data_IF_863796194193
#
_entry.id   IF_863796194193
#
_cell.length_a   1.000
_cell.length_b   1.000
_cell.length_c   1.000
_cell.angle_alpha   90.00
_cell.angle_beta   90.00
_cell.angle_gamma   90.00
#
_symmetry.space_group_name_H-M   'P 1'
#
loop_
_entity.id
_entity.type
_entity.pdbx_description
1 polymer ?
#
# COMPACT_ATOMS: atom_id res chain seq x y z
N UNK A 1 15.88 -3.27 -34.40
CA UNK A 1 14.51 -3.65 -35.41
C UNK A 1 13.42 -3.93 -34.51
N UNK A 2 12.95 -3.50 -34.74
CA UNK A 2 11.55 -3.69 -33.58
C UNK A 2 11.13 -4.71 -34.15
N UNK A 3 10.31 -5.75 -33.16
CA UNK A 3 9.61 -7.10 -33.07
C UNK A 3 8.20 -6.89 -34.06
N UNK A 4 7.63 -7.84 -35.10
CA UNK A 4 6.66 -7.57 -35.31
C UNK A 4 5.17 -7.61 -34.29
N UNK A 5 5.62 -8.78 -34.43
CA UNK A 5 4.48 -9.26 -33.32
C UNK A 5 4.42 -8.57 -32.10
N UNK A 6 5.52 -7.54 -31.72
CA UNK A 6 4.93 -6.75 -30.53
C UNK A 6 4.01 -5.62 -31.01
N UNK A 7 4.18 -5.06 -32.27
CA UNK A 7 4.13 -3.75 -33.01
C UNK A 7 2.01 -4.19 -33.09
N UNK A 8 1.91 -5.25 -33.71
CA UNK A 8 0.50 -5.77 -33.68
C UNK A 8 0.06 -5.74 -32.28
N UNK A 9 0.31 -6.30 -30.98
CA UNK A 9 -0.37 -6.12 -29.70
C UNK A 9 0.13 -5.27 -28.95
N UNK A 10 0.53 -4.14 -29.20
CA UNK A 10 0.87 -3.00 -28.47
C UNK A 10 -0.63 -1.95 -28.43
N UNK A 11 -1.00 -1.84 -28.69
CA UNK A 11 -2.46 -0.92 -28.61
C UNK A 11 -3.67 -1.66 -27.69
N UNK A 12 -3.42 -3.09 -28.00
CA UNK A 12 -4.54 -3.77 -27.10
C UNK A 12 -3.89 -4.09 -25.71
N UNK A 13 -2.47 -4.23 -25.16
CA UNK A 13 -1.69 -4.10 -24.46
C UNK A 13 -2.23 -3.13 -23.37
N UNK A 14 -1.71 -2.01 -24.52
CA UNK A 14 -2.02 -0.26 -23.57
C UNK A 14 -3.29 -0.15 -23.21
N UNK A 15 -4.46 -0.37 -23.73
CA UNK A 15 -5.64 -0.46 -23.22
C UNK A 15 -5.72 -1.21 -22.18
N UNK A 16 -5.62 -2.90 -22.24
CA UNK A 16 -5.55 -3.23 -21.12
C UNK A 16 -5.30 -3.19 -19.94
N UNK A 17 -3.82 -2.63 -20.26
CA UNK A 17 -2.80 -2.11 -18.86
C UNK A 17 -3.56 -0.17 -18.54
N UNK A 18 -4.10 0.39 -19.06
CA UNK A 18 -4.67 1.43 -19.08
C UNK A 18 -6.40 0.99 -18.07
N UNK A 19 -6.39 -0.03 -18.61
CA UNK A 19 -8.20 -0.48 -18.11
C UNK A 19 -7.78 -1.41 -16.59
N UNK A 20 -6.70 -1.96 -16.27
CA UNK A 20 -6.01 -2.29 -15.03
C UNK A 20 -6.00 -1.17 -13.87
N UNK A 21 -5.29 -0.13 -14.15
CA UNK A 21 -4.55 1.14 -13.76
C UNK A 21 -5.97 2.25 -12.81
N UNK A 22 -6.99 2.18 -13.81
CA UNK A 22 -8.49 2.49 -13.82
C UNK A 22 -9.40 1.98 -12.43
N UNK A 23 -9.25 0.40 -12.65
CA UNK A 23 -9.68 -0.20 -11.65
C UNK A 23 -9.43 -0.59 -10.48
N UNK A 24 -7.54 -0.87 -10.45
CA UNK A 24 -6.85 -0.33 -9.05
C UNK A 24 -6.82 1.08 -8.16
N UNK A 25 -7.44 2.33 -9.28
CA UNK A 25 -7.78 3.56 -8.53
C UNK A 25 -9.05 3.14 -8.42
N UNK A 26 -9.86 2.63 -8.60
CA UNK A 26 -11.42 2.20 -8.00
C UNK A 26 -11.61 1.56 -6.84
N UNK A 27 -10.65 0.69 -6.79
CA UNK A 27 -10.77 0.01 -5.73
C UNK A 27 -10.20 0.80 -4.88
N UNK A 28 -9.15 1.65 -4.66
CA UNK A 28 -8.29 2.60 -3.46
C UNK A 28 -9.58 3.71 -3.07
N UNK A 29 -10.55 4.27 -3.83
CA UNK A 29 -11.36 5.00 -3.56
C UNK A 29 -12.41 3.87 -2.79
N UNK A 30 -12.63 2.94 -3.33
CA UNK A 30 -13.36 2.06 -2.35
C UNK A 30 -13.41 1.48 -0.79
N UNK A 31 -12.02 1.67 -0.77
CA UNK A 31 -11.02 1.06 0.56
C UNK A 31 -11.18 2.62 1.02
N UNK A 32 -10.76 4.02 0.57
CA UNK A 32 -10.92 4.90 1.73
C UNK A 32 -12.58 5.38 2.26
N UNK A 33 -13.45 5.43 1.34
CA UNK A 33 -14.69 5.69 1.41
C UNK A 33 -14.73 4.62 2.77
N UNK A 34 -14.36 3.46 2.41
CA UNK A 34 -14.64 2.13 3.71
C UNK A 34 -13.83 2.89 5.37
N UNK A 35 -12.94 2.59 5.14
CA UNK A 35 -12.22 3.57 5.62
C UNK A 35 -12.76 4.50 7.06
N UNK A 36 -12.91 5.49 6.52
CA UNK A 36 -13.41 6.91 6.26
C UNK A 36 -14.95 6.45 6.99
N UNK A 37 -15.63 5.25 6.69
CA UNK A 37 -16.56 5.31 7.01
C UNK A 37 -17.47 5.29 8.67
N UNK A 38 -18.43 6.08 9.53
CA UNK A 38 -18.73 6.09 10.61
C UNK A 38 -19.44 4.69 11.37
N UNK A 39 -19.45 3.54 10.38
CA UNK A 39 -19.82 2.39 10.65
C UNK A 39 -18.81 1.62 11.61
N UNK A 40 -17.17 2.41 10.90
CA UNK A 40 -15.88 1.82 11.59
C UNK A 40 -15.81 1.96 13.08
N UNK A 41 -15.58 0.85 14.00
CA UNK A 41 -15.07 1.24 15.39
C UNK A 41 -13.68 2.57 15.62
N UNK A 42 -13.03 2.69 14.51
CA UNK A 42 -11.74 3.10 14.57
C UNK A 42 -11.88 4.10 12.94
N UNK A 43 -11.65 5.85 12.66
CA UNK A 43 -11.35 6.38 11.97
C UNK A 43 -9.85 6.40 11.57
N UNK A 44 -9.77 5.50 10.21
CA UNK A 44 -8.50 4.85 9.25
C UNK A 44 -8.50 6.09 8.43
N UNK A 45 -7.62 6.69 8.50
CA UNK A 45 -7.35 8.02 7.02
C UNK A 45 -6.33 7.42 6.86
N UNK A 46 -6.15 7.67 5.41
CA UNK A 46 -4.69 7.60 3.96
C UNK A 46 -3.86 8.49 4.46
N UNK A 47 -2.85 8.16 3.86
CA UNK A 47 -1.39 9.09 4.75
C UNK A 47 -1.48 9.07 2.68
N UNK A 48 -1.09 10.54 2.67
CA UNK A 48 -1.18 11.07 0.85
C UNK A 48 -2.65 10.77 0.00
N UNK A 49 -3.86 11.25 0.75
CA UNK A 49 -5.25 11.20 0.38
C UNK A 49 -5.09 11.07 -1.49
N UNK A 50 -4.14 11.88 -1.95
CA UNK A 50 -4.40 11.92 -3.54
C UNK A 50 -3.38 11.57 -4.00
N UNK A 51 -2.75 10.29 -3.85
CA UNK A 51 -1.16 9.54 -4.50
C UNK A 51 -1.17 8.60 -3.74
N UNK A 52 -0.76 7.43 -5.24
CA UNK A 52 -0.22 6.43 -5.07
C UNK A 52 1.20 6.43 -4.41
N UNK A 53 1.96 5.28 -3.59
CA UNK A 53 2.94 5.03 -3.98
C UNK A 53 3.58 4.29 -5.24
N UNK A 54 4.33 4.06 -5.57
CA UNK A 54 4.49 3.91 -7.12
C UNK A 54 6.23 3.25 -6.73
N UNK A 55 6.53 2.23 -7.69
CA UNK A 55 8.29 1.94 -7.38
C UNK A 55 9.01 2.60 -8.25
N UNK A 56 8.47 3.83 -9.31
CA UNK A 56 8.84 4.37 -10.41
C UNK A 56 9.12 5.44 -9.27
N UNK A 57 10.70 6.51 -8.89
CA UNK A 57 10.51 8.00 -8.15
C UNK A 57 10.02 8.95 -7.98
N UNK A 58 8.49 8.47 -8.72
CA UNK A 58 7.53 9.80 -9.00
C UNK A 58 6.22 9.00 -8.47
N UNK A 59 5.59 9.59 -7.54
CA UNK A 59 4.20 8.79 -6.91
C UNK A 59 3.26 8.74 -8.52
N UNK A 60 2.21 7.63 -8.10
CA UNK A 60 1.05 7.69 -8.83
C UNK A 60 -0.49 8.98 -8.29
N UNK A 61 -0.31 9.70 -9.38
CA UNK A 61 -1.40 10.34 -9.30
C UNK A 61 -2.69 10.04 -9.85
N UNK A 62 -3.68 10.41 -8.99
CA UNK A 62 -5.47 9.85 -9.42
C UNK A 62 -5.27 10.23 -10.90
N UNK A 63 -6.28 10.22 -12.04
CA UNK A 63 -6.74 10.86 -13.05
C UNK A 63 -7.10 11.61 -12.49
N UNK A 64 -8.58 11.86 -11.59
CA UNK A 64 -9.20 12.79 -11.29
C UNK A 64 -8.45 14.18 -10.48
N UNK A 65 -6.96 14.47 -10.00
CA UNK A 65 -6.70 14.86 -9.65
C UNK A 65 -5.37 15.24 -10.48
N UNK A 66 -5.13 15.18 -12.21
CA UNK A 66 -4.12 15.28 -12.82
C UNK A 66 -4.93 16.29 -13.72
N UNK A 67 -3.93 17.15 -14.00
CA UNK A 67 -4.10 18.73 -14.59
C UNK A 67 -2.63 18.73 -15.41
N UNK A 68 -3.23 19.67 -16.24
CA UNK A 68 -1.69 20.11 -17.14
C UNK A 68 -0.52 20.84 -16.34
N UNK A 69 -1.03 21.74 -15.32
CA UNK A 69 0.02 22.60 -14.28
C UNK A 69 0.22 21.45 -13.30
N UNK A 70 0.27 20.11 -12.73
CA UNK A 70 0.91 19.16 -12.42
C UNK A 70 1.49 17.66 -13.01
N UNK A 71 1.15 18.43 -14.37
CA UNK A 71 1.48 17.05 -15.06
C UNK A 71 3.49 16.77 -14.72
N UNK A 72 3.37 16.24 -14.30
CA UNK A 72 4.94 15.42 -14.01
C UNK A 72 4.87 14.58 -15.70
N UNK A 73 6.63 14.77 -16.20
CA UNK A 73 6.81 14.56 -17.54
C UNK A 73 6.28 12.85 -17.61
N UNK A 74 5.93 13.03 -18.45
CA UNK A 74 5.80 11.28 -19.17
C UNK A 74 6.73 10.06 -18.72
N UNK A 75 6.86 9.36 -17.68
CA UNK A 75 6.83 8.48 -18.03
C UNK A 75 8.43 7.81 -18.79
N UNK A 76 9.74 8.29 -18.39
CA UNK A 76 10.84 7.42 -18.63
C UNK A 76 11.57 6.27 -18.27
N UNK A 77 10.53 5.72 -17.07
CA UNK A 77 10.13 4.65 -16.84
C UNK A 77 8.62 4.21 -16.73
N UNK A 78 8.65 2.78 -17.47
CA UNK A 78 6.98 2.31 -17.61
C UNK A 78 5.98 2.96 -16.61
N UNK A 79 4.87 1.97 -17.15
CA UNK A 79 3.39 2.57 -16.01
C UNK A 79 4.12 1.31 -15.06
N UNK A 80 3.82 2.02 -13.77
CA UNK A 80 3.88 1.19 -12.33
C UNK A 80 3.80 -0.06 -12.43
N UNK A 81 4.55 -0.91 -11.79
CA UNK A 81 3.84 -2.37 -11.82
C UNK A 81 3.92 -2.47 -10.23
N UNK A 82 3.78 -1.24 -9.45
CA UNK A 82 3.26 -1.81 -8.10
C UNK A 82 2.49 -0.47 -7.83
N UNK A 83 1.44 -0.49 -7.10
CA UNK A 83 0.54 0.50 -6.77
C UNK A 83 0.15 -0.12 -5.51
N UNK A 84 0.58 1.42 -4.47
CA UNK A 84 -0.18 1.45 -2.88
C UNK A 84 -0.48 2.35 -2.06
N UNK A 85 -1.25 2.39 -0.86
CA UNK A 85 -1.42 3.19 -0.05
C UNK A 85 -1.19 2.66 0.95
N UNK A 86 -0.86 3.84 2.31
CA UNK A 86 -0.65 3.52 3.82
C UNK A 86 -1.98 4.40 4.37
N UNK A 87 -2.62 3.83 5.48
CA UNK A 87 -3.45 4.38 6.38
C UNK A 87 -3.30 4.32 7.87
N UNK A 88 -3.62 5.33 8.61
CA UNK A 88 -3.33 5.22 10.12
C UNK A 88 -4.60 5.21 11.01
N UNK A 89 -4.67 4.88 11.78
CA UNK A 89 -5.92 5.25 12.70
C UNK A 89 -5.66 6.59 13.44
N UNK A 90 -6.61 7.42 13.22
CA UNK A 90 -7.14 8.70 13.22
C UNK A 90 -7.17 9.21 15.01
N UNK A 91 -7.85 8.04 15.26
CA UNK A 91 -9.05 8.12 16.88
C UNK A 91 -8.21 9.22 17.54
N UNK A 92 -7.02 9.13 17.82
CA UNK A 92 -5.98 9.94 18.52
C UNK A 92 -5.24 11.06 18.24
N UNK A 93 -5.31 11.26 17.14
CA UNK A 93 -5.20 12.44 16.11
C UNK A 93 -6.06 13.98 16.29
N UNK A 94 -5.00 14.90 16.71
CA UNK A 94 -6.01 16.38 17.13
C UNK A 94 -5.53 17.44 16.75
N UNK A 95 -6.64 18.39 16.34
CA UNK A 95 -5.96 19.80 15.16
C UNK A 95 -5.98 19.67 14.19
N UNK A 96 -5.79 20.26 13.68
CA UNK A 96 -5.76 20.68 12.10
C UNK A 96 -4.36 20.60 11.43
N UNK A 97 -3.68 19.87 11.65
CA UNK A 97 -2.49 19.39 11.01
C UNK A 97 -2.16 18.47 9.87
N UNK A 98 -2.01 18.35 8.70
CA UNK A 98 -2.65 17.56 7.96
C UNK A 98 -1.63 16.37 8.54
N UNK A 99 -2.57 15.15 7.53
CA UNK A 99 -2.23 14.02 7.73
C UNK A 99 -0.76 13.33 8.18
N UNK A 100 0.03 14.11 6.99
CA UNK A 100 1.08 13.47 6.39
C UNK A 100 2.26 13.76 7.82
N UNK A 101 2.10 15.31 8.22
CA UNK A 101 2.66 15.75 9.07
C UNK A 101 2.95 15.19 10.66
N UNK A 102 1.75 14.70 11.08
CA UNK A 102 1.80 14.14 12.21
C UNK A 102 3.20 13.18 12.54
N UNK A 103 3.99 13.44 13.45
CA UNK A 103 5.08 13.17 14.22
C UNK A 103 4.57 11.01 14.47
N UNK A 104 5.55 10.51 13.94
CA UNK A 104 5.51 8.86 13.60
C UNK A 104 4.96 8.06 15.88
N UNK A 105 5.57 8.97 16.11
CA UNK A 105 5.13 8.72 18.30
C UNK A 105 4.07 9.16 18.17
N UNK A 106 3.35 9.43 17.71
CA UNK A 106 1.60 9.63 17.57
C UNK A 106 0.92 8.98 16.94
N UNK A 107 1.61 7.60 16.12
CA UNK A 107 1.05 6.74 15.20
C UNK A 107 1.23 5.50 15.42
N UNK A 108 1.39 4.73 15.80
CA UNK A 108 2.37 3.47 16.68
C UNK A 108 2.00 2.37 15.45
N UNK A 109 0.98 2.11 14.52
CA UNK A 109 0.92 1.42 13.46
C UNK A 109 0.53 1.64 12.55
N UNK A 110 1.01 1.23 11.31
CA UNK A 110 0.55 1.42 9.76
C UNK A 110 -0.06 0.49 9.24
N UNK A 111 -1.11 0.76 8.37
CA UNK A 111 -1.73 -0.01 7.56
C UNK A 111 -1.36 -0.09 5.83
N UNK A 112 -1.17 -1.00 5.58
CA UNK A 112 -1.04 -0.83 4.16
C UNK A 112 -1.47 -1.88 3.09
N UNK A 113 -1.79 -0.96 2.11
CA UNK A 113 -2.42 -2.09 1.26
C UNK A 113 -1.87 -1.91 -0.34
N UNK A 114 -1.73 -2.62 -1.19
CA UNK A 114 -0.93 -2.53 -2.30
C UNK A 114 -0.75 -3.40 -3.54
N UNK A 115 -1.04 -3.29 -4.59
CA UNK A 115 -1.25 -3.78 -5.75
C UNK A 115 -0.15 -4.10 -6.62
N UNK A 116 0.25 -5.26 -7.14
CA UNK A 116 1.49 -5.77 -8.15
C UNK A 116 0.78 -6.46 -9.42
N UNK A 117 1.56 -6.21 -10.51
CA UNK A 117 1.30 -6.77 -11.87
C UNK A 117 1.72 -8.42 -11.90
N UNK A 118 2.71 -8.47 -10.96
CA UNK A 118 3.05 -9.86 -10.80
C UNK A 118 4.04 -9.97 -11.91
N UNK A 119 5.24 -9.14 -12.09
CA UNK A 119 5.89 -9.39 -12.73
C UNK A 119 6.82 -8.07 -12.48
N UNK A 120 8.37 -8.07 -13.22
CA UNK A 120 9.45 -6.85 -13.34
C UNK A 120 9.98 -6.47 -12.47
N UNK A 121 9.74 -6.91 -11.02
CA UNK A 121 10.54 -6.48 -9.55
C UNK A 121 11.87 -7.13 -9.51
N UNK A 122 12.81 -7.06 -9.59
CA UNK A 122 14.32 -7.87 -9.41
C UNK A 122 14.57 -7.99 -7.83
N UNK A 123 13.84 -7.97 -7.06
CA UNK A 123 13.73 -8.18 -5.72
C UNK A 123 12.38 -9.77 -5.35
N UNK A 124 11.68 -9.90 -6.37
CA UNK A 124 10.76 -10.33 -5.91
C UNK A 124 10.52 -11.08 -7.19
N UNK A 125 10.02 -12.74 -6.70
CA UNK A 125 9.84 -13.84 -7.96
C UNK A 125 8.62 -13.83 -8.94
N UNK A 126 8.38 -13.52 -10.21
CA UNK A 126 7.17 -13.33 -10.87
C UNK A 126 6.52 -14.53 -10.53
N UNK A 127 5.10 -14.09 -10.43
CA UNK A 127 3.58 -14.46 -10.03
C UNK A 127 3.10 -14.82 -11.05
N UNK A 128 2.22 -16.06 -11.33
CA UNK A 128 1.47 -16.53 -12.18
C UNK A 128 0.54 -15.55 -12.39
N UNK A 129 -0.26 -14.52 -11.66
CA UNK A 129 -1.22 -13.35 -11.86
C UNK A 129 -0.54 -12.05 -11.23
N UNK A 130 -1.39 -11.54 -11.35
CA UNK A 130 -1.35 -10.03 -10.37
C UNK A 130 -1.72 -10.28 -8.76
N UNK A 131 -1.16 -9.91 -8.20
CA UNK A 131 -1.68 -9.82 -6.47
C UNK A 131 -1.89 -8.47 -6.03
N UNK A 132 -2.74 -8.53 -4.83
CA UNK A 132 -2.69 -7.81 -3.94
C UNK A 132 -2.47 -7.64 -2.53
N UNK A 133 -1.68 -7.30 -1.68
CA UNK A 133 -1.04 -7.08 -0.61
C UNK A 133 -1.29 -6.18 0.48
N UNK A 134 -1.68 -6.88 1.63
CA UNK A 134 -2.01 -6.17 2.99
C UNK A 134 -0.99 -6.74 3.63
N UNK A 135 -1.14 -5.01 5.05
CA UNK A 135 0.20 -5.28 5.76
C UNK A 135 -0.24 -4.54 6.98
N UNK A 136 0.28 -4.93 7.85
CA UNK A 136 0.39 -4.03 9.26
C UNK A 136 1.84 -3.95 9.72
N UNK A 137 2.07 -3.01 10.06
CA UNK A 137 3.48 -2.52 10.28
C UNK A 137 3.64 -1.60 11.29
N UNK A 138 4.40 -2.13 12.14
CA UNK A 138 4.72 -1.35 13.86
C UNK A 138 6.32 -0.78 13.10
N UNK A 139 6.66 0.40 12.59
CA UNK A 139 7.29 1.10 12.18
C UNK A 139 8.04 2.19 13.35
N UNK A 140 9.35 1.78 14.15
CA UNK A 140 10.47 2.35 15.12
C UNK A 140 11.25 3.12 14.62
N UNK A 141 11.00 4.52 14.05
CA UNK A 141 11.96 4.55 13.13
C UNK A 141 12.89 5.45 14.50
N UNK A 142 14.24 5.67 14.17
CA UNK A 142 16.06 6.45 15.24
C UNK A 142 14.93 7.21 15.68
N UNK A 143 14.06 8.47 14.74
CA UNK A 143 14.10 9.94 16.04
C UNK A 143 12.13 9.69 15.60
N UNK A 144 11.85 9.16 16.43
CA UNK A 144 10.59 9.66 17.28
C UNK A 144 9.43 10.51 16.57
N UNK A 145 10.50 11.85 16.00
CA UNK A 145 9.51 13.28 15.86
C UNK A 145 9.74 13.03 14.27
N UNK A 146 10.13 11.67 13.55
CA UNK A 146 9.91 12.09 11.86
C UNK A 146 8.29 11.28 11.55
N UNK A 147 8.30 12.08 10.44
CA UNK A 147 6.39 12.71 9.96
C UNK A 147 6.35 10.91 9.44
N UNK A 148 4.94 11.00 9.68
CA UNK A 148 4.31 9.47 9.09
C UNK A 148 4.55 9.28 7.67
N UNK A 149 4.56 10.54 7.16
CA UNK A 149 4.74 10.35 5.39
C UNK A 149 6.20 9.76 5.28
N UNK A 150 7.10 10.14 5.98
CA UNK A 150 8.68 9.96 5.70
C UNK A 150 9.07 8.57 6.11
N UNK A 151 8.04 8.01 7.45
CA UNK A 151 7.91 6.61 7.48
C UNK A 151 7.74 5.78 6.92
N UNK A 152 6.32 6.34 6.11
CA UNK A 152 5.81 5.19 5.32
C UNK A 152 6.59 5.08 3.78
N UNK A 153 7.25 6.19 3.28
CA UNK A 153 8.33 5.99 2.17
C UNK A 153 9.76 5.22 2.83
N UNK A 154 9.93 5.06 3.86
CA UNK A 154 10.80 4.26 3.91
C UNK A 154 10.98 2.66 4.33
N UNK A 155 9.44 2.63 5.02
CA UNK A 155 8.93 1.00 4.69
C UNK A 155 8.24 0.64 3.34
N UNK A 156 7.70 1.29 2.73
CA UNK A 156 7.80 0.99 1.34
C UNK A 156 9.01 0.67 0.40
N UNK A 157 10.04 1.48 0.65
CA UNK A 157 11.39 1.30 -0.01
C UNK A 157 12.19 -0.09 1.15
N UNK A 158 11.25 -0.21 1.58
CA UNK A 158 11.95 -1.51 2.95
C UNK A 158 11.35 -2.70 2.53
N UNK A 159 10.21 -2.86 2.92
CA UNK A 159 9.13 -4.09 2.78
C UNK A 159 9.86 -5.04 1.28
N UNK A 160 10.40 -6.32 1.51
CA UNK A 160 10.84 -7.36 0.63
C UNK A 160 10.26 -8.37 1.56
N UNK A 161 9.48 -8.97 0.54
CA UNK A 161 9.28 -10.72 1.54
C UNK A 161 10.45 -11.42 1.37
N UNK A 162 10.39 -11.55 0.05
CA UNK A 162 11.34 -12.58 -0.56
C UNK A 162 12.85 -12.49 0.65
N UNK A 163 13.43 -11.52 1.35
CA UNK A 163 14.83 -11.12 1.69
C UNK A 163 14.90 -11.20 3.05
N UNK A 164 13.64 -10.32 3.86
CA UNK A 164 13.18 -9.95 5.18
C UNK A 164 11.97 -10.93 5.96
N UNK A 165 11.63 -12.29 4.89
CA UNK A 165 10.59 -13.13 5.91
C UNK A 165 11.59 -13.68 6.74
N UNK A 166 10.63 -13.81 8.13
CA UNK A 166 11.57 -14.68 9.46
C UNK A 166 10.43 -15.89 9.17
N UNK A 167 9.48 -15.70 8.86
CA UNK A 167 8.62 -16.74 9.38
C UNK A 167 7.33 -16.70 8.65
N UNK A 168 6.44 -17.95 8.68
CA UNK A 168 5.04 -17.72 8.12
C UNK A 168 4.18 -18.73 8.80
N UNK A 169 2.71 -17.75 8.80
CA UNK A 169 1.86 -18.55 10.24
C UNK A 169 0.59 -17.90 9.66
N UNK A 170 -1.09 -18.87 9.70
CA UNK A 170 -2.04 -18.55 9.68
C UNK A 170 -2.06 -17.55 7.86
N UNK A 171 -1.58 -18.09 7.04
CA UNK A 171 -1.67 -17.45 5.99
C UNK A 171 -1.27 -15.68 6.10
N UNK A 172 -0.22 -14.94 6.92
CA UNK A 172 0.63 -14.09 7.21
C UNK A 172 1.79 -14.42 7.47
N UNK A 173 2.70 -13.57 6.57
CA UNK A 173 4.45 -13.83 6.44
C UNK A 173 4.80 -12.74 7.30
N UNK A 174 6.00 -13.02 8.42
CA UNK A 174 6.13 -11.94 9.20
C UNK A 174 7.80 -11.84 8.94
N UNK A 175 8.45 -10.43 9.14
CA UNK A 175 9.16 -10.02 9.37
C UNK A 175 9.56 -8.88 10.08
N UNK A 176 10.57 -8.05 9.63
CA UNK A 176 11.22 -7.07 10.88
C UNK A 176 12.39 -6.18 9.83
N UNK A 177 12.21 -4.52 10.29
CA UNK A 177 13.09 -3.44 9.99
C UNK A 177 14.45 -4.07 10.93
N UNK A 178 15.77 -4.26 9.59
CA UNK A 178 16.85 -4.35 10.57
C UNK A 178 17.65 -2.42 10.27
N UNK A 179 18.04 -1.82 11.50
CA UNK A 179 18.51 -0.64 10.97
C UNK A 179 19.99 -1.33 10.80
N UNK A 180 20.23 -0.12 10.58
CA UNK A 180 22.02 -0.11 9.49
C UNK A 180 22.17 -1.07 8.26
N UNK A 181 20.42 -1.64 7.99
CA UNK A 181 21.44 -1.85 6.75
C UNK A 181 21.16 -0.83 5.58
N UNK A 182 21.39 -1.02 4.42
CA UNK A 182 21.58 -0.11 3.41
C UNK A 182 20.44 0.35 2.79
N UNK A 183 19.59 1.44 3.24
CA UNK A 183 18.00 2.08 3.09
C UNK A 183 16.72 1.49 3.95
N UNK A 184 17.62 1.10 5.10
CA UNK A 184 16.74 1.04 6.68
C UNK A 184 17.04 1.98 7.83
N UNK A 185 16.28 2.86 8.25
CA UNK A 185 16.57 3.66 9.48
C UNK A 185 16.05 3.06 10.60
N UNK A 186 14.64 2.16 10.08
CA UNK A 186 13.63 1.65 10.74
C UNK A 186 14.03 0.53 11.83
N UNK A 187 13.50 0.36 13.20
CA UNK A 187 13.63 -0.90 13.71
C UNK A 187 12.01 -1.50 13.72
N UNK A 188 11.41 -2.74 14.26
CA UNK A 188 10.11 -3.11 14.21
C UNK A 188 10.01 -3.94 13.75
N UNK A 189 8.28 -4.24 13.15
CA UNK A 189 8.23 -5.30 12.72
C UNK A 189 7.03 -5.09 11.28
N UNK A 190 6.77 -6.30 10.54
CA UNK A 190 5.71 -6.13 9.71
C UNK A 190 4.80 -7.39 9.97
N UNK A 191 4.05 -7.33 9.15
CA UNK A 191 3.22 -8.29 8.61
C UNK A 191 2.46 -8.45 7.63
N UNK A 192 2.68 -9.48 6.73
CA UNK A 192 2.11 -8.87 5.26
C UNK A 192 0.96 -10.14 4.63
N UNK A 193 -0.03 -9.94 4.54
CA UNK A 193 -0.91 -11.36 3.79
C UNK A 193 -1.07 -10.58 2.09
N UNK A 194 -0.54 -11.67 1.16
CA UNK A 194 -0.73 -11.54 -0.32
C UNK A 194 -2.10 -12.53 -0.57
N UNK A 195 -2.86 -12.15 -2.04
CA UNK A 195 -3.68 -13.39 -2.62
C UNK A 195 -3.63 -12.64 -3.53
N UNK A 196 -4.45 -13.18 -4.92
CA UNK A 196 -4.84 -12.95 -6.12
C UNK A 196 -5.50 -11.64 -6.40
N UNK A 197 -4.98 -10.59 -7.39
CA UNK A 197 -5.95 -9.54 -7.68
C UNK A 197 -7.18 -10.10 -7.92
N UNK A 198 -7.63 -11.04 -8.75
CA UNK A 198 -8.72 -11.67 -9.46
C UNK A 198 -9.77 -12.25 -8.22
N UNK A 199 -9.27 -12.25 -6.93
CA UNK A 199 -10.69 -12.86 -5.58
C UNK A 199 -11.35 -12.24 -4.90
N UNK A 200 -10.68 -10.45 -5.48
CA UNK A 200 -11.35 -9.00 -5.36
C UNK A 200 -12.51 -8.43 -6.45
N UNK A 201 -13.00 -9.59 -6.58
CA UNK A 201 -14.28 -9.65 -7.74
C UNK A 201 -15.83 -8.38 -7.13
N UNK A 202 -15.74 -8.34 -5.80
CA UNK A 202 -17.04 -7.82 -5.13
C UNK A 202 -16.26 -6.63 -3.99
N UNK A 203 -17.05 -5.71 -3.99
CA UNK A 203 -17.45 -4.77 -2.22
C UNK A 203 -17.02 -6.16 -1.43
N UNK A 204 -18.00 -6.99 -1.62
CA UNK A 204 -18.25 -8.23 -0.34
C UNK A 204 -16.00 -8.58 -0.06
N UNK A 205 -15.87 -9.12 -1.19
CA UNK A 205 -14.46 -9.54 -1.23
C UNK A 205 -13.10 -8.49 -0.63
N UNK A 206 -14.11 -7.23 -1.16
CA UNK A 206 -12.89 -5.90 -0.50
C UNK A 206 -13.01 -6.05 1.08
N UNK A 207 -13.85 -6.33 1.45
CA UNK A 207 -14.28 -6.21 3.18
C UNK A 207 -13.70 -7.81 3.38
N UNK A 208 -14.13 -9.07 2.94
CA UNK A 208 -13.70 -10.08 3.90
C UNK A 208 -11.90 -10.01 3.47
N UNK A 209 -11.24 -9.65 2.90
CA UNK A 209 -10.10 -9.36 2.17
C UNK A 209 -8.86 -8.83 2.41
N UNK A 210 -9.69 -7.65 2.57
CA UNK A 210 -8.99 -5.91 3.01
C UNK A 210 -9.41 -5.28 4.24
N UNK A 211 -10.94 -5.24 4.07
CA UNK A 211 -10.92 -4.11 5.33
C UNK A 211 -11.24 -4.48 6.89
N UNK A 212 -11.64 -5.55 6.75
CA UNK A 212 -12.25 -6.52 8.02
C UNK A 212 -10.78 -7.11 8.38
N UNK A 213 -9.63 -7.82 7.89
CA UNK A 213 -8.60 -8.19 8.57
C UNK A 213 -7.67 -6.95 8.99
N UNK A 214 -7.88 -6.05 8.43
CA UNK A 214 -6.73 -4.75 8.71
C UNK A 214 -7.30 -4.13 9.99
N UNK A 215 -8.77 -3.74 9.98
CA UNK A 215 -9.60 -3.18 10.99
C UNK A 215 -9.50 -4.12 12.38
N UNK A 216 -10.00 -5.61 12.54
CA UNK A 216 -9.78 -6.21 13.22
C UNK A 216 -7.93 -6.30 13.96
N UNK A 217 -7.07 -6.35 13.30
CA UNK A 217 -5.59 -6.14 13.89
C UNK A 217 -5.07 -5.26 14.12
N UNK A 218 -5.83 -3.89 13.40
CA UNK A 218 -5.53 -2.86 14.11
C UNK A 218 -6.02 -2.35 15.35
N UNK A 219 -7.39 -3.20 15.72
CA UNK A 219 -7.94 -3.26 16.92
C UNK A 219 -7.35 -3.67 18.07
N UNK A 220 -6.97 -5.05 17.39
CA UNK A 220 -5.95 -5.99 19.10
C UNK A 220 -4.88 -4.91 19.03
N UNK A 221 -4.41 -4.53 18.46
CA UNK A 221 -3.18 -3.99 18.79
C UNK A 221 -3.38 -2.50 19.02
N UNK A 222 -4.16 -1.84 19.47
CA UNK A 222 -4.67 -0.81 20.48
C UNK A 222 -4.91 -1.30 21.58
N UNK A 223 -4.62 -2.70 21.80
CA UNK A 223 -5.91 -3.38 23.32
C UNK A 223 -7.28 -3.41 23.48
N UNK A 224 -7.57 -3.53 22.28
CA UNK A 224 -9.15 -3.45 22.09
C UNK A 224 -9.37 -4.95 22.02
N UNK A 225 -10.45 -6.15 23.03
CA UNK A 225 -10.94 -7.03 22.43
C UNK A 225 -11.59 -7.48 21.28
N UNK A 226 -10.88 -8.39 21.04
CA UNK A 226 -11.22 -8.90 19.41
C UNK A 226 -12.85 -8.70 19.03
N UNK A 227 -13.48 -8.05 18.11
CA UNK A 227 -14.61 -8.16 17.73
C UNK A 227 -15.40 -9.63 17.62
N UNK A 228 -15.78 -10.24 18.70
CA UNK A 228 -16.17 -11.70 18.47
C UNK A 228 -17.55 -11.27 17.62
N UNK A 229 -17.60 -12.05 16.46
CA UNK A 229 -18.33 -12.41 15.48
C UNK A 229 -19.61 -13.29 15.96
#
# INVERSE_FOLDING_TARGET
MMRKDIIEQITESYKIMLAYHQQVGSLFKVIDNRFASEQNAKKILPISPNKLFAVCDYQYMFLDNYSLLNHQVPYDSGLPFWLGRFYVNADGLVGDTPIDDYPAKQVQHLAFVWTWVGCDDPNLVDADEPECWIAIVDPQPTNPETRIYDVAEMVWKWIRVETTTEKEADGWIFGRFYPHEFGCELNGVWQVKRFPLKDISSIYQIYQLIVNPLTEKLAKLAGGESIKR
#
